data_IF_024217293329
#
_entry.id   IF_024217293329
#
_cell.length_a   1.000
_cell.length_b   1.000
_cell.length_c   1.000
_cell.angle_alpha   90.00
_cell.angle_beta   90.00
_cell.angle_gamma   90.00
#
_symmetry.space_group_name_H-M   'P 1'
#
loop_
_entity.id
_entity.type
_entity.pdbx_description
1 polymer ?
#
# COMPACT_ATOMS: atom_id res chain seq x y z
N UNK A 1 8.52 4.92 0.02
CA UNK A 1 7.21 4.01 0.65
C UNK A 1 7.54 3.21 1.66
N UNK A 2 8.73 2.49 1.41
CA UNK A 2 9.14 0.59 2.11
C UNK A 2 9.38 1.37 3.21
N UNK A 3 10.01 2.77 3.91
CA UNK A 3 10.91 3.36 5.08
C UNK A 3 9.17 3.60 6.20
N UNK A 4 8.45 3.85 5.08
CA UNK A 4 6.62 4.01 6.30
C UNK A 4 6.57 2.91 6.90
N UNK A 5 6.29 2.01 5.62
CA UNK A 5 5.57 0.78 5.62
C UNK A 5 6.54 -0.54 6.40
N UNK A 6 8.12 -0.50 6.97
CA UNK A 6 8.61 -0.93 7.89
C UNK A 6 8.86 -0.57 9.39
N UNK A 7 8.79 1.02 9.41
CA UNK A 7 7.91 1.36 10.95
C UNK A 7 6.79 1.01 11.47
N UNK A 8 5.75 1.03 10.49
CA UNK A 8 4.67 0.75 10.62
C UNK A 8 4.02 -0.92 10.87
N UNK A 9 5.18 -1.67 10.15
CA UNK A 9 4.93 -3.12 10.73
C UNK A 9 5.99 -2.97 11.82
N UNK A 10 7.00 -3.13 12.51
CA UNK A 10 7.75 -2.69 13.57
C UNK A 10 6.40 -2.06 14.92
N UNK A 11 6.23 -1.27 14.64
CA UNK A 11 4.73 -0.98 15.69
C UNK A 11 3.46 -1.48 15.80
N UNK A 12 3.43 -2.74 14.81
CA UNK A 12 2.59 -3.58 15.21
C UNK A 12 1.27 -3.35 14.48
N UNK A 13 1.42 -2.88 13.30
CA UNK A 13 0.09 -2.10 12.34
C UNK A 13 0.01 -3.15 11.26
N UNK A 14 -0.95 -3.63 10.67
CA UNK A 14 -1.22 -4.32 9.70
C UNK A 14 -1.10 -3.41 8.58
N UNK A 15 0.30 -4.28 7.16
CA UNK A 15 0.90 -3.36 6.09
C UNK A 15 0.60 -4.25 5.38
N UNK A 16 -0.21 -3.79 4.45
CA UNK A 16 -0.26 -4.17 2.66
C UNK A 16 0.12 -3.16 1.67
N UNK A 17 0.90 -3.44 1.07
CA UNK A 17 1.34 -2.66 -0.21
C UNK A 17 1.01 -3.18 -1.93
N UNK A 18 0.90 -2.24 -2.89
CA UNK A 18 1.22 -2.64 -4.42
C UNK A 18 2.05 -1.89 -4.99
N UNK A 19 2.72 -2.74 -6.23
CA UNK A 19 3.70 -1.96 -6.86
C UNK A 19 3.35 -3.01 -8.24
N UNK A 20 4.43 -2.29 -9.48
CA UNK A 20 4.15 -2.88 -10.59
C UNK A 20 5.10 -4.14 -10.54
N UNK A 21 6.33 -3.95 -9.99
CA UNK A 21 7.15 -5.03 -9.78
C UNK A 21 7.69 -5.70 -8.47
N UNK A 22 7.98 -6.84 -8.37
CA UNK A 22 8.63 -6.89 -6.54
C UNK A 22 9.71 -6.28 -7.00
N UNK A 23 10.62 -5.70 -5.73
CA UNK A 23 11.97 -5.90 -5.70
C UNK A 23 12.86 -6.41 -4.50
N UNK A 24 14.11 -6.05 -4.24
CA UNK A 24 14.65 -7.18 -3.27
C UNK A 24 14.42 -6.48 -1.77
N UNK A 25 13.54 -4.82 -1.67
CA UNK A 25 12.87 -4.06 -0.88
C UNK A 25 11.41 -4.67 -0.54
N UNK A 26 11.05 -5.08 -1.28
CA UNK A 26 9.70 -5.55 -1.42
C UNK A 26 9.53 -7.03 -0.49
N UNK A 27 10.38 -8.02 -0.95
CA UNK A 27 10.72 -9.28 -0.70
C UNK A 27 11.13 -9.23 0.97
N UNK A 28 11.93 -8.39 1.54
CA UNK A 28 12.25 -7.37 2.92
C UNK A 28 10.85 -7.37 3.92
N UNK A 29 10.34 -6.84 2.87
CA UNK A 29 9.14 -6.06 3.97
C UNK A 29 8.03 -7.33 3.98
N UNK A 30 8.29 -8.21 2.70
CA UNK A 30 7.30 -9.47 3.18
C UNK A 30 8.05 -10.25 4.40
N UNK A 31 8.79 -10.95 4.45
CA UNK A 31 9.71 -11.21 5.21
C UNK A 31 9.48 -11.09 6.79
N UNK A 32 9.42 -9.17 6.65
CA UNK A 32 8.99 -8.93 8.50
C UNK A 32 7.12 -8.60 8.79
N UNK A 33 6.28 -8.95 7.38
CA UNK A 33 5.44 -9.23 7.85
C UNK A 33 4.29 -8.60 6.50
N UNK A 34 4.95 -7.63 5.72
CA UNK A 34 4.11 -6.97 4.68
C UNK A 34 2.89 -7.71 3.32
N UNK A 35 2.09 -7.38 3.65
CA UNK A 35 1.29 -8.28 2.34
C UNK A 35 1.64 -7.33 1.51
N UNK A 36 2.00 -8.24 0.11
CA UNK A 36 3.21 -7.74 -0.87
C UNK A 36 2.06 -8.06 -2.28
N UNK A 37 1.03 -7.70 -2.78
CA UNK A 37 0.78 -7.50 -4.30
C UNK A 37 1.25 -6.68 -5.43
N UNK A 38 1.76 -7.89 -6.70
CA UNK A 38 2.14 -6.71 -7.86
C UNK A 38 1.15 -6.51 -8.57
N UNK A 39 0.98 -5.23 -9.26
CA UNK A 39 0.02 -4.48 -10.12
C UNK A 39 -1.19 -4.13 -9.09
N UNK A 40 -1.92 -3.14 -9.85
CA UNK A 40 -2.63 -2.50 -9.36
C UNK A 40 -4.00 -2.67 -9.42
N UNK A 41 -5.19 -3.23 -8.29
CA UNK A 41 -6.42 -3.41 -8.71
C UNK A 41 -7.00 -3.33 -7.26
N UNK A 42 -8.76 -2.59 -7.69
CA UNK A 42 -9.26 -2.04 -6.56
C UNK A 42 -9.51 -3.24 -5.38
N UNK A 43 -9.65 -4.53 -5.43
CA UNK A 43 -9.63 -5.43 -4.56
C UNK A 43 -8.72 -5.36 -3.61
N UNK A 44 -7.71 -4.95 -4.14
CA UNK A 44 -5.97 -5.25 -2.86
C UNK A 44 -5.77 -4.05 -2.00
N UNK A 45 -6.68 -3.17 -2.03
CA UNK A 45 -7.46 -2.04 -1.33
C UNK A 45 -7.76 -2.95 0.11
N UNK A 46 -8.71 -4.33 -0.10
CA UNK A 46 -8.97 -4.91 1.38
C UNK A 46 -9.56 -4.00 2.35
N UNK A 47 -9.53 -4.29 3.50
CA UNK A 47 -9.78 -3.69 4.54
C UNK A 47 -9.14 -2.48 5.38
N UNK A 48 -8.54 -1.77 4.59
CA UNK A 48 -7.22 -0.30 5.00
C UNK A 48 -7.86 0.37 5.02
N UNK A 49 -7.80 1.04 6.50
CA UNK A 49 -8.28 2.14 7.23
C UNK A 49 -7.78 3.61 6.84
N UNK A 50 -6.64 3.59 5.96
CA UNK A 50 -5.43 4.42 5.17
C UNK A 50 -4.86 3.83 4.32
N UNK A 51 -4.86 4.78 3.36
CA UNK A 51 -3.72 4.52 1.87
C UNK A 51 -2.78 5.68 1.90
N UNK A 52 -1.89 5.21 1.55
CA UNK A 52 -0.83 6.36 1.44
C UNK A 52 -0.17 6.11 0.20
N UNK A 53 -0.02 7.23 -0.63
CA UNK A 53 0.41 7.07 -1.87
C UNK A 53 1.70 7.79 -2.37
N UNK A 54 2.18 8.07 -3.16
CA UNK A 54 3.64 8.38 -3.48
C UNK A 54 2.80 9.24 -4.22
N UNK A 55 4.04 10.42 -4.94
CA UNK A 55 3.58 11.73 -6.45
C UNK A 55 3.32 10.81 -7.53
N UNK A 56 4.06 9.75 -7.65
CA UNK A 56 3.95 9.03 -8.83
C UNK A 56 2.94 8.46 -9.23
N UNK A 57 1.78 8.25 -7.99
CA UNK A 57 0.85 7.28 -8.08
C UNK A 57 -0.50 8.20 -8.41
N UNK A 58 -0.98 7.76 -10.49
CA UNK A 58 -1.87 8.87 -10.84
C UNK A 58 -3.30 8.56 -10.20
N UNK A 59 -3.90 9.40 -10.60
CA UNK A 59 -5.31 9.63 -9.50
C UNK A 59 -6.29 8.90 -10.18
N UNK A 60 -6.04 7.97 -11.31
CA UNK A 60 -6.65 6.73 -12.17
C UNK A 60 -6.59 5.27 -11.39
N UNK A 61 -5.82 5.80 -10.58
CA UNK A 61 -5.17 4.24 -9.99
C UNK A 61 -6.02 3.77 -9.40
N UNK A 62 -7.03 2.44 -9.45
CA UNK A 62 -7.74 1.48 -9.31
C UNK A 62 -7.77 1.51 -7.60
N UNK A 63 -6.55 1.46 -7.00
CA UNK A 63 -7.02 1.47 -5.50
C UNK A 63 -7.33 2.51 -4.88
N UNK A 64 -6.96 4.04 -5.40
CA UNK A 64 -7.12 4.91 -4.75
C UNK A 64 -8.37 5.25 -5.69
N UNK A 65 -8.79 5.17 -6.48
CA UNK A 65 -10.23 5.35 -7.08
C UNK A 65 -11.03 4.19 -5.50
N UNK A 66 -10.86 2.89 -5.55
CA UNK A 66 -11.61 2.42 -4.32
C UNK A 66 -11.37 2.94 -3.23
N UNK A 67 -10.38 3.53 -2.59
CA UNK A 67 -10.76 4.65 -1.56
C UNK A 67 -11.39 5.71 -1.39
N UNK A 68 -11.22 6.19 -2.28
CA UNK A 68 -12.29 7.02 -2.47
C UNK A 68 -13.76 6.90 -2.34
N UNK A 69 -14.24 6.10 -3.28
CA UNK A 69 -15.47 5.25 -3.06
C UNK A 69 -15.90 4.71 -1.74
N UNK A 70 -15.37 4.14 -0.63
CA UNK A 70 -15.12 3.54 0.32
C UNK A 70 -15.01 4.46 1.39
N UNK A 71 -15.08 5.74 1.58
CA UNK A 71 -14.64 6.49 2.08
C UNK A 71 -12.48 6.63 3.13
N UNK A 72 -11.77 5.90 2.75
CA UNK A 72 -10.85 5.61 3.28
C UNK A 72 -10.06 7.10 3.09
N UNK A 73 -9.41 7.36 3.78
CA UNK A 73 -8.65 8.44 3.59
C UNK A 73 -7.11 8.42 2.52
N UNK A 74 -7.16 8.74 1.44
CA UNK A 74 -5.45 8.56 1.14
C UNK A 74 -4.92 10.06 1.64
N UNK A 75 -3.81 9.96 1.79
CA UNK A 75 -2.67 10.45 2.07
C UNK A 75 -1.45 10.66 1.51
N UNK A 76 -0.72 11.47 0.91
CA UNK A 76 0.13 11.41 0.01
C UNK A 76 1.61 11.72 0.96
N UNK A 77 2.41 10.98 0.52
CA UNK A 77 4.09 11.00 1.08
C UNK A 77 4.41 12.15 0.19
#
# INVERSE_FOLDING_TARGET
MSGIAEVLINLGYRVSGSDLMRSSITDRLQGIGLRFDTGHRAHQLGDADMVVVSTAVPTNNPECEAAKRSGIPVVRR
#
